data_IF_765509429191
#
_entry.id   IF_765509429191
#
_cell.length_a   1.000
_cell.length_b   1.000
_cell.length_c   1.000
_cell.angle_alpha   90.00
_cell.angle_beta   90.00
_cell.angle_gamma   90.00
#
_symmetry.space_group_name_H-M   'P 1'
#
loop_
_entity.id
_entity.type
_entity.pdbx_description
1 polymer ?
#
# COMPACT_ATOMS: atom_id res chain seq x y z
N UNK A 1 -3.17 10.41 9.78
CA UNK A 1 -3.62 10.16 8.30
C UNK A 1 -2.08 9.19 8.17
N UNK A 2 -3.04 8.19 7.27
CA UNK A 2 -1.60 7.55 6.61
C UNK A 2 -1.43 8.15 5.66
N UNK A 3 0.23 8.47 5.47
CA UNK A 3 0.79 8.77 4.28
C UNK A 3 0.60 8.27 2.80
N UNK A 4 -0.46 8.90 2.18
CA UNK A 4 -0.58 8.39 1.00
C UNK A 4 1.09 7.84 -0.05
N UNK A 5 1.58 6.90 0.36
CA UNK A 5 2.73 6.54 -0.95
C UNK A 5 2.13 6.84 -2.49
N UNK A 6 2.64 7.38 -2.93
CA UNK A 6 2.45 7.69 -4.50
C UNK A 6 3.43 7.30 -5.06
N UNK A 7 3.88 5.84 -6.03
CA UNK A 7 4.49 6.11 -7.16
C UNK A 7 4.34 6.83 -8.94
N UNK A 8 5.52 7.21 -9.01
CA UNK A 8 5.54 7.87 -10.05
C UNK A 8 6.35 7.87 -11.43
N UNK A 9 6.56 7.92 -12.31
CA UNK A 9 8.12 7.52 -13.24
C UNK A 9 8.22 9.40 -13.77
N UNK A 10 9.04 9.47 -12.94
CA UNK A 10 9.66 10.19 -13.84
C UNK A 10 11.29 10.15 -14.39
N UNK A 11 11.33 11.61 -15.58
CA UNK A 11 12.39 11.33 -16.62
C UNK A 11 13.87 12.23 -15.63
N UNK A 12 13.25 12.97 -14.21
CA UNK A 12 14.31 13.64 -13.98
C UNK A 12 13.85 14.92 -14.31
N UNK A 13 13.18 15.44 -15.26
CA UNK A 13 13.38 16.69 -16.19
C UNK A 13 11.65 17.22 -15.93
N UNK A 14 10.55 16.80 -16.13
CA UNK A 14 9.59 16.89 -16.32
C UNK A 14 9.02 16.50 -14.94
N UNK A 15 8.11 17.85 -14.86
CA UNK A 15 7.58 18.30 -13.39
C UNK A 15 6.43 16.62 -13.44
N UNK A 16 6.03 15.82 -12.97
CA UNK A 16 5.06 14.37 -13.27
C UNK A 16 4.23 15.04 -12.64
N UNK A 17 2.39 15.11 -13.11
CA UNK A 17 0.93 15.42 -13.42
C UNK A 17 0.54 15.12 -12.01
N UNK A 18 1.08 14.02 -11.15
CA UNK A 18 0.64 13.05 -9.65
C UNK A 18 1.53 14.38 -8.72
N UNK A 19 2.66 15.32 -9.01
CA UNK A 19 2.64 16.33 -8.43
C UNK A 19 2.02 17.54 -8.44
N UNK A 20 1.35 17.79 -9.23
CA UNK A 20 0.50 19.14 -9.58
C UNK A 20 -0.56 19.52 -8.30
N UNK A 21 -0.64 17.90 -8.05
CA UNK A 21 -2.27 18.61 -7.24
C UNK A 21 -2.02 18.07 -5.32
N UNK A 22 -0.65 17.45 -4.95
CA UNK A 22 -0.12 17.53 -4.15
C UNK A 22 -0.41 18.27 -2.81
N UNK A 23 -0.78 18.29 -1.61
CA UNK A 23 -0.41 19.65 -0.39
C UNK A 23 0.60 20.29 -0.73
N UNK A 24 0.48 21.39 0.26
CA UNK A 24 1.74 22.32 0.67
C UNK A 24 2.29 21.13 1.67
N UNK A 25 3.44 21.37 1.80
CA UNK A 25 4.12 20.38 2.51
C UNK A 25 5.69 19.89 2.36
N UNK A 26 6.54 18.99 3.49
CA UNK A 26 7.75 18.46 2.73
C UNK A 26 8.10 17.20 2.54
N UNK A 27 8.29 16.54 1.08
CA UNK A 27 8.22 15.73 0.17
C UNK A 27 9.45 15.10 0.06
N UNK A 28 9.77 13.56 0.87
CA UNK A 28 11.40 12.97 0.34
C UNK A 28 10.92 12.38 -0.84
N UNK A 29 11.78 12.28 -1.97
CA UNK A 29 11.92 11.04 -3.66
C UNK A 29 12.74 10.26 -3.33
N UNK A 30 12.85 9.27 -3.60
CA UNK A 30 14.04 8.25 -4.15
C UNK A 30 13.15 7.63 -4.97
N UNK A 31 14.22 7.08 -5.69
CA UNK A 31 14.33 6.47 -6.95
C UNK A 31 14.23 5.14 -6.35
N UNK A 32 13.42 4.11 -6.69
CA UNK A 32 13.28 3.03 -7.32
C UNK A 32 13.52 2.04 -8.34
N UNK A 33 14.59 1.88 -8.60
CA UNK A 33 15.60 1.46 -9.65
C UNK A 33 14.97 0.16 -9.75
N UNK A 34 14.53 -0.66 -8.32
CA UNK A 34 13.92 -1.75 -8.50
C UNK A 34 12.96 -2.20 -7.43
N UNK A 35 12.11 -2.37 -8.49
CA UNK A 35 10.65 -2.60 -7.45
C UNK A 35 10.82 -4.09 -6.88
N UNK A 36 10.85 -4.79 -6.02
CA UNK A 36 10.95 -5.58 -5.25
C UNK A 36 9.84 -7.13 -6.03
N UNK A 37 10.72 -7.39 -7.10
CA UNK A 37 9.90 -8.74 -7.59
C UNK A 37 9.24 -9.77 -6.49
N UNK A 38 7.66 -9.70 -6.75
CA UNK A 38 7.05 -10.95 -5.53
C UNK A 38 7.27 -12.25 -5.97
N UNK A 39 7.56 -12.85 -5.36
CA UNK A 39 7.89 -14.51 -5.72
C UNK A 39 6.31 -15.24 -6.15
N UNK A 40 6.30 -16.18 -6.74
CA UNK A 40 4.91 -16.74 -7.48
C UNK A 40 3.97 -17.22 -6.67
N UNK A 41 4.77 -17.47 -5.18
CA UNK A 41 3.78 -17.37 -4.11
C UNK A 41 3.30 -16.43 -3.30
N UNK A 42 3.81 -15.50 -3.12
CA UNK A 42 3.88 -13.92 -2.52
C UNK A 42 2.58 -13.56 -3.83
N UNK A 43 3.00 -13.22 -5.33
CA UNK A 43 1.39 -13.03 -6.19
C UNK A 43 0.33 -13.55 -6.33
N UNK A 44 0.58 -15.00 -6.23
CA UNK A 44 -0.43 -16.05 -6.04
C UNK A 44 -1.50 -15.67 -4.60
N UNK A 45 -0.17 -15.25 -3.46
CA UNK A 45 -1.20 -15.09 -1.95
C UNK A 45 -2.11 -13.72 -2.30
N UNK A 46 -1.77 -12.50 -2.65
CA UNK A 46 -1.87 -11.45 -3.03
C UNK A 46 -3.14 -11.32 -3.86
N UNK A 47 -2.94 -12.14 -5.25
CA UNK A 47 -3.98 -12.45 -5.74
C UNK A 47 -5.61 -13.10 -5.41
N UNK A 48 -5.25 -13.87 -4.28
CA UNK A 48 -6.07 -14.95 -3.42
C UNK A 48 -6.92 -13.34 -2.85
N UNK A 49 -6.07 -13.21 -1.64
CA UNK A 49 -6.79 -12.28 -1.05
C UNK A 49 -7.51 -11.12 -1.07
N UNK A 50 -6.84 -10.50 -2.63
CA UNK A 50 -8.04 -10.06 -3.64
C UNK A 50 -8.98 -9.65 -3.76
N UNK A 51 -8.98 -11.56 -4.37
CA UNK A 51 -10.27 -12.19 -4.35
C UNK A 51 -11.15 -12.09 -3.52
N UNK A 52 -10.55 -12.42 -1.92
CA UNK A 52 -11.36 -12.67 -0.87
C UNK A 52 -12.18 -11.27 -0.82
N UNK A 53 -11.30 -10.71 -0.78
CA UNK A 53 -11.69 -9.11 -0.47
C UNK A 53 -12.93 -8.52 -1.35
N UNK A 54 -12.84 -8.93 -2.77
CA UNK A 54 -13.70 -8.27 -4.04
C UNK A 54 -15.00 -9.50 -3.69
N UNK A 55 -15.34 -10.97 -3.12
CA UNK A 55 -16.04 -11.89 -2.30
C UNK A 55 -16.63 -10.97 -1.64
N UNK A 56 -16.62 -10.07 -0.42
CA UNK A 56 -16.84 -9.94 0.78
C UNK A 56 -16.64 -10.77 1.63
N UNK A 57 -15.63 -11.23 2.02
CA UNK A 57 -15.03 -11.71 3.17
C UNK A 57 -13.73 -11.00 4.03
N UNK A 58 -13.81 -9.70 3.66
CA UNK A 58 -13.07 -8.77 4.20
C UNK A 58 -13.61 -8.58 5.57
N UNK A 59 -12.40 -8.23 6.37
CA UNK A 59 -12.60 -7.94 8.10
C UNK A 59 -12.81 -6.40 7.87
N UNK A 60 -13.17 -5.65 9.28
CA UNK A 60 -13.02 -4.43 9.35
C UNK A 60 -11.71 -3.90 10.18
N UNK A 61 -11.68 -3.11 10.20
CA UNK A 61 -10.19 -2.98 11.42
C UNK A 61 -10.43 -3.10 12.84
N UNK A 62 -11.36 -2.62 12.94
CA UNK A 62 -12.10 -3.20 14.48
C UNK A 62 -12.51 -4.59 14.78
N UNK A 63 -12.55 -5.36 13.85
CA UNK A 63 -12.73 -6.59 13.99
C UNK A 63 -11.28 -7.07 14.25
N UNK A 64 -10.63 -6.77 13.34
CA UNK A 64 -8.87 -7.18 13.38
C UNK A 64 -8.54 -6.90 14.50
N UNK A 65 -8.49 -5.46 15.46
CA UNK A 65 -7.99 -5.39 16.57
C UNK A 65 -8.71 -6.03 17.43
N UNK A 66 -9.86 -6.54 17.75
CA UNK A 66 -10.61 -7.41 18.55
C UNK A 66 -9.80 -8.76 18.91
N UNK A 67 -9.59 -9.52 17.32
CA UNK A 67 -9.17 -9.99 17.02
C UNK A 67 -7.60 -10.21 18.05
N UNK A 68 -6.66 -9.16 17.64
CA UNK A 68 -5.39 -9.28 18.02
C UNK A 68 -5.11 -8.98 19.59
N UNK A 69 -6.13 -8.78 19.78
CA UNK A 69 -6.29 -8.21 21.26
C UNK A 69 -6.65 -9.34 22.34
N UNK A 70 -7.50 -10.27 21.63
CA UNK A 70 -7.90 -11.13 22.21
C UNK A 70 -6.87 -12.44 22.61
N UNK A 71 -5.48 -12.40 21.23
CA UNK A 71 -4.60 -13.02 21.21
C UNK A 71 -3.40 -12.64 22.39
N UNK A 72 -3.52 -11.74 22.22
CA UNK A 72 -1.98 -10.69 23.28
C UNK A 72 -2.94 -10.24 24.77
N UNK A 73 -4.04 -10.67 24.80
CA UNK A 73 -4.29 -10.78 26.31
C UNK A 73 -4.27 -11.76 26.44
N UNK A 74 -2.72 -12.19 27.49
CA UNK A 74 -2.06 -12.87 28.42
C UNK A 74 -2.71 -12.67 29.79
#
# INVERSE_FOLDING_TARGET
MTAARSTFRWNGKDLPEELRDVPPGTYAFESIDQLPSLTDEEEAGLSTALASLRAGKGRTLEQVRQTIDAILRR
#
